data_IF_288707183695
#
_entry.id   IF_288707183695
#
_cell.length_a   1.000
_cell.length_b   1.000
_cell.length_c   1.000
_cell.angle_alpha   90.00
_cell.angle_beta   90.00
_cell.angle_gamma   90.00
#
_symmetry.space_group_name_H-M   'P 1'
#
loop_
_entity.id
_entity.type
_entity.pdbx_description
1 polymer ?
#
# COMPACT_ATOMS: atom_id res chain seq x y z
N UNK A 1 -27.49 39.78 -18.74
CA UNK A 1 -28.45 38.31 -19.12
C UNK A 1 -27.19 37.53 -19.96
N UNK A 2 -27.78 36.06 -19.80
CA UNK A 2 -26.65 35.23 -20.71
C UNK A 2 -25.54 34.68 -19.79
N UNK A 3 -25.79 34.24 -19.12
CA UNK A 3 -25.73 32.13 -18.87
C UNK A 3 -24.23 32.14 -19.30
N UNK A 4 -23.54 31.19 -17.93
CA UNK A 4 -22.26 30.59 -17.61
C UNK A 4 -23.10 29.01 -18.14
N UNK A 5 -22.54 28.85 -19.25
CA UNK A 5 -22.33 27.19 -19.14
C UNK A 5 -20.75 26.62 -19.14
N UNK A 6 -21.29 26.45 -17.84
CA UNK A 6 -20.56 24.88 -17.42
C UNK A 6 -19.82 24.35 -18.48
N UNK A 7 -18.74 24.26 -18.95
CA UNK A 7 -18.07 23.44 -19.50
C UNK A 7 -17.39 22.53 -18.67
N UNK A 8 -18.18 22.03 -18.24
CA UNK A 8 -16.90 20.86 -16.76
C UNK A 8 -15.21 20.32 -17.96
N UNK A 9 -14.66 21.11 -17.90
CA UNK A 9 -12.85 20.36 -17.94
C UNK A 9 -13.25 18.82 -17.31
N UNK A 10 -13.21 18.12 -17.71
CA UNK A 10 -12.92 16.39 -17.15
C UNK A 10 -11.83 16.94 -16.26
N UNK A 11 -12.26 16.49 -14.57
CA UNK A 11 -11.21 16.76 -14.31
C UNK A 11 -9.72 15.58 -14.31
N UNK A 12 -8.58 15.97 -14.62
CA UNK A 12 -7.94 15.09 -15.15
C UNK A 12 -7.91 14.10 -14.17
N UNK A 13 -7.94 12.85 -14.20
CA UNK A 13 -8.44 12.30 -13.28
C UNK A 13 -6.91 11.80 -12.35
N UNK A 14 -6.47 12.13 -11.46
CA UNK A 14 -5.14 12.32 -10.73
C UNK A 14 -4.40 11.03 -11.06
N UNK A 15 -2.74 11.55 -12.19
CA UNK A 15 -2.10 9.90 -11.88
C UNK A 15 -1.45 10.10 -10.40
N UNK A 16 -2.43 8.28 -10.48
CA UNK A 16 -2.05 7.94 -8.95
C UNK A 16 -0.54 7.92 -8.94
N UNK A 17 -0.28 8.83 -8.70
CA UNK A 17 1.30 9.04 -8.60
C UNK A 17 1.79 8.15 -7.54
N UNK A 18 1.96 7.12 -7.65
CA UNK A 18 2.68 5.89 -6.81
C UNK A 18 4.62 5.77 -8.01
N UNK A 19 5.39 6.60 -7.75
CA UNK A 19 6.38 6.16 -7.67
C UNK A 19 6.99 4.82 -7.35
N UNK A 20 7.35 4.08 -8.63
CA UNK A 20 7.71 2.81 -7.96
C UNK A 20 9.06 2.90 -6.46
N UNK A 21 8.72 2.72 -5.18
CA UNK A 21 10.09 2.75 -4.41
C UNK A 21 10.01 1.45 -4.10
N UNK A 22 10.72 0.36 -4.95
CA UNK A 22 10.89 -1.30 -4.73
C UNK A 22 10.71 -1.26 -3.12
N UNK A 23 9.52 -0.72 -2.69
CA UNK A 23 9.45 -1.37 -0.85
C UNK A 23 9.44 -2.92 -0.48
N UNK A 24 10.30 -3.06 0.73
CA UNK A 24 10.85 -4.58 0.99
C UNK A 24 9.33 -4.78 2.10
N UNK A 25 8.46 -4.31 1.78
CA UNK A 25 7.25 -4.90 2.59
C UNK A 25 6.23 -5.42 1.33
N UNK A 26 6.06 -6.83 1.64
CA UNK A 26 4.80 -7.48 0.81
C UNK A 26 3.52 -7.11 1.45
N UNK A 27 2.50 -7.04 0.73
CA UNK A 27 1.12 -6.69 0.91
C UNK A 27 0.34 -7.71 0.78
N UNK A 28 -0.73 -7.88 1.37
CA UNK A 28 -1.31 -9.10 0.72
C UNK A 28 -2.74 -8.65 1.09
N UNK A 29 -4.09 -8.67 0.18
CA UNK A 29 -5.25 -8.46 -0.12
C UNK A 29 -6.16 -9.98 -0.30
N UNK A 30 -5.69 -11.08 -0.03
CA UNK A 30 -6.19 -12.27 -0.21
C UNK A 30 -5.40 -13.12 0.51
N UNK A 31 -5.95 -14.14 0.88
CA UNK A 31 -5.97 -15.10 1.83
C UNK A 31 -5.00 -16.48 0.77
N UNK A 32 -5.17 -16.48 -0.07
CA UNK A 32 -4.26 -17.38 -1.30
C UNK A 32 -2.76 -16.85 -1.65
N UNK A 33 -2.92 -15.82 -2.43
CA UNK A 33 -1.85 -15.05 -2.35
C UNK A 33 -1.06 -15.25 -0.95
N UNK A 34 -1.40 -15.04 0.46
CA UNK A 34 -0.92 -15.07 1.57
C UNK A 34 -0.13 -16.40 1.68
N UNK A 35 -1.29 -17.61 1.97
CA UNK A 35 -0.74 -18.61 1.96
C UNK A 35 0.64 -19.56 0.92
N UNK A 36 0.19 -18.98 -0.54
CA UNK A 36 1.55 -19.23 -1.10
C UNK A 36 2.76 -18.65 -0.89
N UNK A 37 3.09 -17.33 -0.17
CA UNK A 37 4.43 -16.94 -0.15
C UNK A 37 4.83 -17.73 1.37
N UNK A 38 4.15 -17.50 2.10
CA UNK A 38 3.62 -18.00 3.20
C UNK A 38 4.70 -19.72 3.86
N UNK A 39 4.28 -20.09 2.77
CA UNK A 39 4.97 -21.65 2.05
C UNK A 39 6.36 -21.60 1.79
N UNK A 40 6.58 -20.73 1.14
CA UNK A 40 7.94 -20.15 0.70
C UNK A 40 8.87 -19.82 1.95
N UNK A 41 8.54 -18.56 2.51
CA UNK A 41 8.65 -18.04 3.48
C UNK A 41 9.55 -19.08 4.94
N UNK A 42 8.53 -19.86 5.14
CA UNK A 42 8.90 -20.99 5.69
C UNK A 42 9.68 -22.01 5.53
N UNK A 43 10.62 -21.84 4.06
CA UNK A 43 11.65 -22.70 3.99
C UNK A 43 12.67 -21.74 4.00
N UNK A 44 12.77 -20.64 4.45
CA UNK A 44 13.93 -19.78 4.90
C UNK A 44 14.46 -19.97 5.85
N UNK A 45 15.50 -19.45 6.27
CA UNK A 45 15.86 -19.20 7.64
C UNK A 45 15.93 -17.71 8.25
N UNK A 46 15.05 -16.88 7.94
CA UNK A 46 15.25 -15.34 7.94
C UNK A 46 13.89 -15.12 8.94
N UNK A 47 14.28 -13.93 9.91
CA UNK A 47 13.00 -13.17 10.88
C UNK A 47 11.65 -12.61 9.52
N UNK A 48 11.27 -12.50 10.04
CA UNK A 48 9.75 -12.99 9.30
C UNK A 48 8.80 -11.90 10.65
N UNK A 49 8.71 -10.38 10.27
CA UNK A 49 7.66 -9.43 10.56
C UNK A 49 6.43 -9.08 10.13
N UNK A 50 5.13 -9.58 10.86
CA UNK A 50 4.37 -9.37 10.03
C UNK A 50 3.12 -8.44 10.52
N UNK A 51 2.91 -6.88 10.05
CA UNK A 51 1.77 -5.83 10.27
C UNK A 51 0.22 -6.32 10.13
N UNK A 52 -0.64 -6.87 10.96
CA UNK A 52 -1.93 -6.30 11.08
C UNK A 52 -2.29 -5.14 10.80
N UNK A 53 -2.47 -4.63 10.13
CA UNK A 53 -3.12 -3.17 9.57
C UNK A 53 -4.50 -2.92 9.18
N UNK A 54 -4.61 -2.28 8.82
CA UNK A 54 -6.48 -1.68 8.59
C UNK A 54 -6.24 -0.24 7.72
N UNK A 55 -7.02 -0.03 7.11
CA UNK A 55 -7.07 1.21 6.28
C UNK A 55 -7.66 2.28 6.69
N UNK A 56 -8.64 1.84 7.87
CA UNK A 56 -8.98 3.10 8.92
C UNK A 56 -8.68 2.88 10.03
N UNK A 57 -7.21 2.48 10.18
CA UNK A 57 -7.02 2.19 12.00
C UNK A 57 -6.02 3.44 11.50
N UNK A 58 -6.32 4.12 12.25
CA UNK A 58 -5.39 5.57 12.72
C UNK A 58 -4.18 5.22 13.40
N UNK A 59 -4.18 4.35 14.25
CA UNK A 59 -2.51 4.40 15.04
C UNK A 59 -1.90 3.78 13.62
N UNK A 60 -2.53 2.53 13.15
CA UNK A 60 -1.27 1.98 12.26
C UNK A 60 -0.77 2.37 10.62
N UNK A 61 -1.71 3.85 10.43
CA UNK A 61 -1.22 4.62 9.21
C UNK A 61 0.11 5.70 9.76
N UNK A 62 -0.12 6.02 11.31
CA UNK A 62 1.10 6.69 12.17
C UNK A 62 2.40 5.77 11.75
N UNK A 63 2.30 4.57 12.20
CA UNK A 63 3.40 3.95 12.25
C UNK A 63 3.90 3.03 10.89
N UNK A 64 3.28 3.02 9.94
CA UNK A 64 3.44 2.73 8.47
C UNK A 64 4.87 3.20 8.08
N UNK A 65 5.26 4.34 7.89
CA UNK A 65 6.21 5.25 7.59
C UNK A 65 6.97 4.49 8.27
N UNK A 66 7.26 4.02 9.21
CA UNK A 66 9.21 3.58 10.37
C UNK A 66 8.58 2.84 10.01
N UNK A 67 7.79 1.71 10.13
CA UNK A 67 7.79 0.23 9.53
C UNK A 67 8.23 -0.12 8.27
N UNK A 68 8.13 0.54 6.98
CA UNK A 68 8.83 1.09 5.72
C UNK A 68 9.95 1.16 5.67
N UNK A 69 10.35 1.85 6.66
CA UNK A 69 11.67 2.81 7.09
C UNK A 69 12.69 1.35 8.06
N UNK A 70 12.22 0.57 8.57
CA UNK A 70 12.74 -0.51 8.99
C UNK A 70 13.27 -1.84 8.03
N UNK A 71 11.88 -1.97 6.82
CA UNK A 71 12.33 -3.00 5.77
C UNK A 71 12.70 -2.43 5.00
N UNK A 72 13.60 -1.22 4.93
CA UNK A 72 14.82 -0.88 3.63
C UNK A 72 15.95 -1.16 4.25
N UNK A 73 16.25 -1.43 5.69
CA UNK A 73 17.25 -1.75 6.54
C UNK A 73 17.61 -3.40 6.23
#
# INVERSE_FOLDING_TARGET
MGSLFSRSRPRPSSPSSQHHADSAVHVFHSKDTWVAEWQTLKTTNKLVVIDFSASWCGPCRFIEPVFKTLAEK
#
